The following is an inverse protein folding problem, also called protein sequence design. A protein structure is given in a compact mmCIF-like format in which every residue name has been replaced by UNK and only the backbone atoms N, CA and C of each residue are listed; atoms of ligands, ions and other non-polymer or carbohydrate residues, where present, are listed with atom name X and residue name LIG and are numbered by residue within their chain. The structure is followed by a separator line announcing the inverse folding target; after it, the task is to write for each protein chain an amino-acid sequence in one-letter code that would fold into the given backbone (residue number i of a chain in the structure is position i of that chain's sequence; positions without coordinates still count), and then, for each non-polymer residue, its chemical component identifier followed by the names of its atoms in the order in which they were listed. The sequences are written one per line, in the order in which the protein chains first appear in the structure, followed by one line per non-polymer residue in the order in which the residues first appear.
data_IF_074517600635
#
_entry.id   IF_074517600635
#
_cell.length_a   1.000
_cell.length_b   1.000
_cell.length_c   1.000
_cell.angle_alpha   90.00
_cell.angle_beta   90.00
_cell.angle_gamma   90.00
#
_symmetry.space_group_name_H-M   'P 1'
#
loop_
_entity.id
_entity.type
_entity.pdbx_description
1 polymer ?
#
# COMPACT_ATOMS: atom_id res chain seq x y z
N UNK A 1 7.33 -36.64 22.62
CA UNK A 1 6.62 -35.19 22.60
C UNK A 1 5.19 -35.78 23.04
N UNK A 2 4.57 -34.82 23.81
CA UNK A 2 3.39 -34.75 25.58
C UNK A 2 2.25 -34.61 23.87
N UNK A 3 1.59 -35.83 24.11
CA UNK A 3 0.52 -36.18 23.41
C UNK A 3 -1.04 -35.68 23.96
N UNK A 4 -1.96 -34.93 23.24
CA UNK A 4 -3.63 -34.63 23.96
C UNK A 4 -4.71 -35.99 23.28
N UNK A 5 -4.43 -36.74 24.89
CA UNK A 5 -5.07 -37.74 24.91
C UNK A 5 -6.74 -37.20 25.44
N UNK A 6 -7.52 -36.80 24.52
CA UNK A 6 -8.92 -36.06 24.95
C UNK A 6 -10.01 -35.85 23.63
N UNK A 7 -10.95 -36.48 23.57
CA UNK A 7 -12.38 -35.92 22.71
C UNK A 7 -12.50 -34.39 22.86
N UNK A 8 -11.82 -33.48 23.40
CA UNK A 8 -11.88 -31.97 22.76
C UNK A 8 -10.54 -32.01 22.19
N UNK A 9 -10.77 -31.19 21.48
CA UNK A 9 -9.59 -30.82 20.95
C UNK A 9 -9.60 -29.12 20.88
N UNK A 10 -8.03 -29.06 21.17
CA UNK A 10 -7.52 -27.35 21.86
C UNK A 10 -6.64 -27.19 20.44
N UNK A 11 -7.02 -25.80 20.46
CA UNK A 11 -5.93 -25.33 19.78
C UNK A 11 -5.64 -23.83 20.09
N UNK A 12 -4.25 -23.21 20.90
CA UNK A 12 -3.89 -22.42 20.88
C UNK A 12 -3.20 -22.53 22.35
N UNK A 13 -2.63 -21.75 23.15
CA UNK A 13 -2.29 -21.50 24.78
C UNK A 13 -2.96 -21.27 25.78
N UNK A 14 -2.59 -22.10 26.76
CA UNK A 14 -3.36 -22.02 27.85
C UNK A 14 -2.65 -22.73 29.03
N UNK A 15 -1.88 -21.62 30.09
CA UNK A 15 -0.94 -21.78 31.19
C UNK A 15 0.04 -22.21 30.90
N UNK A 16 0.79 -21.81 29.79
CA UNK A 16 1.87 -22.15 29.46
C UNK A 16 2.14 -23.18 28.49
N UNK A 17 1.32 -23.89 28.22
CA UNK A 17 1.20 -25.02 27.60
C UNK A 17 0.30 -25.09 25.83
N UNK A 18 1.19 -24.49 24.74
CA UNK A 18 0.67 -24.53 23.32
C UNK A 18 0.38 -25.87 23.25
N UNK A 19 -0.90 -26.23 22.12
CA UNK A 19 -1.99 -27.09 21.71
C UNK A 19 -1.99 -27.21 20.56
N UNK A 20 -1.27 -27.76 19.58
CA UNK A 20 -1.41 -27.59 18.05
C UNK A 20 -1.79 -29.04 17.65
N UNK A 21 -1.78 -29.00 16.14
CA UNK A 21 -2.06 -30.31 15.35
C UNK A 21 -0.69 -29.99 14.70
N UNK A 22 -0.36 -31.67 14.77
CA UNK A 22 0.75 -32.43 13.80
C UNK A 22 0.66 -32.97 13.11
N UNK A 23 1.39 -33.79 11.67
CA UNK A 23 1.19 -34.93 11.30
C UNK A 23 0.74 -36.21 12.09
N UNK A 24 1.44 -36.20 13.37
CA UNK A 24 1.32 -37.07 14.37
C UNK A 24 0.07 -37.09 15.58
N UNK A 25 -1.16 -36.35 15.02
CA UNK A 25 -1.83 -35.66 15.57
C UNK A 25 -1.70 -34.65 16.73
N UNK A 26 -2.73 -34.27 17.78
CA UNK A 26 -2.60 -33.47 18.42
C UNK A 26 -1.76 -33.19 19.50
N UNK A 27 -0.87 -32.49 19.22
CA UNK A 27 0.31 -32.37 20.33
C UNK A 27 0.62 -31.18 21.38
N UNK A 28 0.30 -30.88 22.55
CA UNK A 28 1.32 -30.04 23.58
C UNK A 28 2.38 -30.26 24.08
N UNK A 29 2.77 -28.78 24.48
CA UNK A 29 4.56 -28.34 24.60
C UNK A 29 4.38 -27.41 25.81
N UNK A 30 5.18 -26.99 26.87
CA UNK A 30 4.99 -25.98 26.91
C UNK A 30 5.55 -25.01 26.35
N UNK A 31 5.42 -23.73 26.83
CA UNK A 31 5.48 -22.50 26.19
C UNK A 31 6.69 -22.44 25.62
N UNK A 32 7.45 -22.15 24.51
CA UNK A 32 9.11 -22.87 24.31
C UNK A 32 9.74 -20.99 23.48
N UNK A 33 10.34 -20.87 23.74
CA UNK A 33 10.61 -19.33 23.35
C UNK A 33 11.72 -18.34 24.76
N UNK A 34 11.67 -17.25 24.61
CA UNK A 34 12.39 -16.49 25.16
C UNK A 34 11.73 -15.80 25.90
N UNK A 35 11.55 -15.32 27.20
CA UNK A 35 10.90 -14.69 28.10
C UNK A 35 10.53 -12.92 27.13
N UNK A 36 9.80 -12.30 26.99
CA UNK A 36 9.27 -11.06 26.65
C UNK A 36 10.24 -10.14 27.38
N UNK A 37 10.45 -10.39 29.06
CA UNK A 37 10.94 -9.24 29.74
C UNK A 37 12.59 -9.60 29.78
N UNK A 38 12.79 -10.93 29.37
CA UNK A 38 14.41 -11.18 28.76
C UNK A 38 14.93 -10.77 27.54
N UNK A 39 14.08 -10.77 26.30
CA UNK A 39 14.53 -9.96 25.42
C UNK A 39 14.35 -8.51 25.57
N UNK A 40 13.12 -8.13 26.35
CA UNK A 40 13.41 -6.32 26.88
C UNK A 40 14.66 -5.65 27.28
N UNK A 41 15.46 -6.90 28.57
CA UNK A 41 16.63 -6.45 29.57
C UNK A 41 17.48 -7.18 29.20
N UNK A 42 17.55 -8.37 28.75
CA UNK A 42 19.34 -8.67 28.85
C UNK A 42 19.76 -8.28 27.60
N UNK A 43 21.48 -7.99 27.79
CA UNK A 43 22.10 -7.49 26.95
C UNK A 43 22.42 -8.13 25.50
N UNK A 44 22.39 -9.00 25.41
CA UNK A 44 22.15 -10.06 24.59
C UNK A 44 21.28 -10.02 23.28
N UNK A 45 19.82 -9.72 23.68
CA UNK A 45 18.85 -9.06 22.89
C UNK A 45 19.20 -7.64 22.42
N UNK A 46 20.13 -6.96 22.23
CA UNK A 46 20.39 -5.46 21.78
C UNK A 46 19.84 -5.24 20.80
N UNK A 47 20.87 -6.63 19.74
CA UNK A 47 20.73 -6.45 17.97
C UNK A 47 19.05 -6.69 17.87
N UNK A 48 18.32 -7.78 18.59
CA UNK A 48 16.78 -8.57 18.54
C UNK A 48 15.98 -7.06 18.80
N UNK A 49 16.26 -6.16 19.88
CA UNK A 49 15.52 -4.96 19.66
C UNK A 49 15.81 -3.64 18.76
N UNK A 50 17.10 -3.91 18.82
CA UNK A 50 17.03 -2.60 17.23
C UNK A 50 16.80 -3.34 15.96
N UNK A 51 16.39 -4.33 15.37
CA UNK A 51 15.51 -4.55 14.48
C UNK A 51 14.60 -4.77 14.49
N UNK A 52 13.62 -4.55 16.02
CA UNK A 52 12.62 -4.41 16.25
C UNK A 52 12.04 -3.30 15.97
N UNK A 53 12.66 -2.31 16.86
CA UNK A 53 11.98 -0.71 16.54
C UNK A 53 12.31 -0.29 15.41
N UNK A 54 13.40 -0.40 14.36
CA UNK A 54 13.33 -0.47 12.96
C UNK A 54 12.43 -0.82 12.29
N UNK A 55 11.94 -1.94 12.57
CA UNK A 55 10.88 -2.48 11.75
C UNK A 55 9.61 -1.95 11.83
N UNK A 56 9.23 -1.76 13.25
CA UNK A 56 8.26 -1.15 13.95
C UNK A 56 7.90 0.03 13.06
N UNK A 57 9.23 0.83 12.96
CA UNK A 57 8.92 1.82 12.42
C UNK A 57 8.76 1.88 10.53
N UNK A 58 9.45 1.40 10.12
CA UNK A 58 8.94 0.88 8.95
C UNK A 58 7.36 0.36 8.59
N UNK A 59 7.07 -0.52 9.42
CA UNK A 59 5.44 -0.66 9.20
C UNK A 59 4.37 -0.03 9.86
N UNK A 60 4.90 0.79 10.52
CA UNK A 60 4.08 2.15 10.76
C UNK A 60 4.21 3.45 9.79
N UNK A 61 5.12 3.44 8.76
CA UNK A 61 5.56 4.29 7.73
C UNK A 61 4.32 3.45 6.66
N UNK A 62 5.12 2.26 6.32
CA UNK A 62 3.95 1.80 5.35
C UNK A 62 2.26 1.87 5.72
N UNK A 63 2.00 1.83 6.89
CA UNK A 63 0.71 1.86 7.39
C UNK A 63 -0.02 3.43 7.01
N UNK A 64 0.48 4.48 7.70
CA UNK A 64 0.69 5.70 7.52
C UNK A 64 0.20 5.98 5.99
N UNK A 65 1.45 5.40 4.99
CA UNK A 65 1.20 5.80 3.70
C UNK A 65 -0.27 5.31 2.68
N UNK A 66 -0.44 3.79 3.19
CA UNK A 66 -2.04 3.51 2.88
C UNK A 66 -2.91 3.76 3.27
N UNK A 67 -2.91 4.39 5.12
CA UNK A 67 -4.31 5.12 5.68
C UNK A 67 -4.44 6.72 4.77
N UNK A 68 -3.10 7.11 4.70
CA UNK A 68 -3.42 8.52 3.32
C UNK A 68 -3.99 8.33 2.42
N UNK A 69 -3.67 7.23 1.51
CA UNK A 69 -4.21 6.85 -0.02
C UNK A 69 -5.91 6.30 -0.05
N UNK A 70 -6.25 5.80 1.53
CA UNK A 70 -7.07 4.80 1.57
C UNK A 70 -8.63 4.97 0.79
N UNK A 71 -8.79 6.64 0.48
CA UNK A 71 -10.33 7.29 -0.04
C UNK A 71 -9.80 6.80 -1.68
N UNK A 72 -8.69 6.31 -2.32
CA UNK A 72 -8.61 5.67 -3.79
C UNK A 72 -8.56 4.46 -3.60
N UNK A 73 -7.41 4.02 -2.41
CA UNK A 73 -7.05 2.52 -2.37
C UNK A 73 -7.99 1.36 -1.75
N UNK A 74 -9.22 1.55 -1.39
CA UNK A 74 -10.51 0.87 -0.99
C UNK A 74 -10.51 -0.39 -1.77
N UNK A 75 -10.74 -0.06 -3.67
CA UNK A 75 -10.89 -1.53 -4.21
C UNK A 75 -9.62 -1.67 -5.14
N UNK A 76 -8.65 -1.50 -4.51
CA UNK A 76 -7.43 -1.62 -5.44
C UNK A 76 -6.11 -1.48 -4.59
N UNK A 77 -6.42 -2.42 -3.81
CA UNK A 77 -5.40 -3.32 -2.91
C UNK A 77 -5.62 -4.55 -2.94
N UNK A 78 -4.70 -5.37 -3.20
CA UNK A 78 -4.20 -6.78 -3.13
C UNK A 78 -3.47 -6.91 -1.79
N UNK A 79 -3.45 -8.37 -1.19
CA UNK A 79 -3.16 -9.15 0.49
C UNK A 79 -1.64 -8.89 0.42
N UNK A 80 -1.48 -8.54 -0.60
CA UNK A 80 0.16 -8.63 0.40
C UNK A 80 0.79 -6.61 0.37
N UNK A 81 0.07 -6.24 -0.08
CA UNK A 81 0.19 -4.46 -0.52
C UNK A 81 1.11 -3.78 0.87
N UNK A 82 0.52 -4.80 2.20
CA UNK A 82 1.48 -4.51 3.71
C UNK A 82 2.62 -4.54 3.81
N UNK A 83 2.94 -6.07 2.80
CA UNK A 83 4.39 -6.32 3.44
C UNK A 83 5.20 -6.02 2.03
N UNK A 84 4.74 -5.93 0.75
CA UNK A 84 5.25 -5.00 -0.47
C UNK A 84 5.64 -3.76 0.34
N UNK A 85 4.64 -3.58 0.99
CA UNK A 85 5.34 -1.64 0.97
C UNK A 85 5.97 -1.72 2.47
N UNK A 86 6.02 -2.47 3.17
CA UNK A 86 6.90 -2.35 4.55
C UNK A 86 8.41 -2.90 4.20
N UNK A 87 8.55 -3.62 3.19
CA UNK A 87 9.82 -3.65 2.40
C UNK A 87 10.60 -2.69 1.85
N UNK A 88 9.69 -2.10 0.91
CA UNK A 88 10.36 -0.57 0.56
C UNK A 88 10.70 0.16 1.49
N UNK A 89 9.69 0.38 2.50
CA UNK A 89 9.76 1.46 4.06
C UNK A 89 11.23 0.86 4.59
N UNK A 90 11.27 -0.08 4.77
CA UNK A 90 12.35 -0.98 5.40
C UNK A 90 13.92 -0.72 4.82
N UNK A 91 13.82 -0.30 3.57
CA UNK A 91 14.88 -0.53 2.42
C UNK A 91 15.54 1.28 2.56
N UNK A 92 13.91 2.00 2.96
CA UNK A 92 14.31 3.63 2.78
C UNK A 92 14.66 3.52 4.45
N UNK A 93 14.34 3.20 5.34
CA UNK A 93 15.22 3.64 6.75
C UNK A 93 16.30 3.25 6.71
N UNK A 94 16.79 1.84 5.87
CA UNK A 94 18.18 2.07 5.79
C UNK A 94 19.07 3.06 5.28
N UNK A 95 18.19 3.85 4.65
CA UNK A 95 19.20 5.13 4.11
C UNK A 95 19.36 6.19 4.99
N UNK A 96 18.63 6.38 6.23
CA UNK A 96 19.06 6.77 7.47
C UNK A 96 20.18 7.17 7.40
N UNK A 97 21.19 8.38 7.70
CA UNK A 97 21.99 8.57 8.12
C UNK A 97 22.40 9.08 8.92
N UNK A 98 21.26 9.55 9.74
CA UNK A 98 21.54 10.68 11.01
C UNK A 98 21.19 9.96 12.17
N UNK A 99 20.76 9.22 11.93
CA UNK A 99 20.24 8.21 13.27
C UNK A 99 21.48 7.29 13.36
N UNK A 100 21.63 6.40 14.49
CA UNK A 100 22.21 4.74 14.79
C UNK A 100 21.23 3.72 14.70
N UNK A 101 21.90 2.56 14.35
CA UNK A 101 21.37 1.32 14.63
C UNK A 101 19.71 1.31 15.41
N UNK A 102 18.81 1.19 15.32
CA UNK A 102 18.15 0.57 16.24
C UNK A 102 17.27 2.11 16.25
N UNK A 103 17.70 3.23 15.84
CA UNK A 103 17.30 4.59 15.93
C UNK A 103 16.53 5.04 14.47
N UNK A 104 17.26 4.16 13.34
CA UNK A 104 16.87 5.10 11.95
C UNK A 104 15.31 4.43 11.74
N UNK A 105 15.08 5.76 11.24
CA UNK A 105 13.40 5.90 10.33
C UNK A 105 13.12 6.23 9.27
N UNK A 106 12.04 6.16 8.53
CA UNK A 106 12.30 6.10 7.14
C UNK A 106 11.66 8.03 6.84
N UNK A 107 11.51 8.81 7.84
CA UNK A 107 11.26 10.06 7.94
C UNK A 107 12.68 10.83 7.41
N UNK A 108 13.54 10.25 7.71
CA UNK A 108 15.20 10.58 7.33
C UNK A 108 15.73 10.34 5.81
N UNK A 109 14.87 8.68 5.33
CA UNK A 109 15.63 8.05 4.77
C UNK A 109 14.78 8.43 3.44
N UNK A 110 13.62 8.95 3.71
CA UNK A 110 12.34 10.29 2.37
C UNK A 110 13.38 11.22 1.55
N UNK A 111 14.57 12.00 2.64
CA UNK A 111 14.90 13.51 2.04
C UNK A 111 15.69 13.17 0.94
N UNK A 112 16.41 11.50 0.69
CA UNK A 112 17.05 11.20 -0.40
C UNK A 112 16.33 10.67 -2.07
N UNK A 113 16.57 11.53 -2.92
CA UNK A 113 16.29 11.32 -3.67
C UNK A 113 16.32 9.51 -4.21
N UNK A 114 16.79 8.41 -3.89
CA UNK A 114 16.94 7.31 -4.18
C UNK A 114 15.81 6.46 -3.40
N UNK A 115 15.48 7.36 -2.14
CA UNK A 115 14.34 6.82 -1.73
C UNK A 115 12.83 6.98 -1.78
N UNK A 116 12.73 7.98 -2.75
CA UNK A 116 11.44 8.48 -3.77
C UNK A 116 11.68 7.72 -5.06
N UNK A 117 12.79 6.99 -5.66
CA UNK A 117 12.76 6.45 -6.79
C UNK A 117 11.94 4.98 -6.33
N UNK A 118 12.42 4.60 -5.35
CA UNK A 118 11.90 3.18 -4.73
C UNK A 118 10.28 3.27 -4.35
N UNK A 119 9.67 4.48 -4.10
CA UNK A 119 8.57 4.68 -4.34
C UNK A 119 7.68 4.77 -5.57
N UNK A 120 8.40 5.46 -6.43
CA UNK A 120 7.73 5.86 -7.64
C UNK A 120 7.39 4.67 -8.70
N UNK A 121 6.40 4.38 -8.93
CA UNK A 121 5.56 3.43 -10.21
C UNK A 121 5.37 2.29 -9.20
N UNK A 122 5.25 2.61 -7.71
CA UNK A 122 4.65 1.37 -6.09
C UNK A 122 3.11 1.12 -6.98
N UNK A 123 2.60 -0.38 -7.17
CA UNK A 123 1.60 -0.49 -7.51
C UNK A 123 0.70 -0.99 -6.14
N UNK A 124 -0.32 -0.37 -6.03
CA UNK A 124 -1.12 -1.12 -4.46
C UNK A 124 -1.75 -2.44 -5.08
N UNK A 125 -2.20 -2.40 -6.13
CA UNK A 125 -1.94 -4.07 -6.57
C UNK A 125 -1.49 -4.80 -7.33
N UNK A 126 -1.18 -5.87 -7.01
CA UNK A 126 0.09 -6.75 -7.78
C UNK A 126 -0.75 -7.23 -8.90
N UNK A 127 -2.40 -7.29 -8.89
CA UNK A 127 -3.00 -7.81 -10.16
C UNK A 127 -3.28 -7.08 -11.25
N UNK A 128 -3.30 -5.33 -10.65
CA UNK A 128 -3.84 -4.44 -11.65
C UNK A 128 -2.15 -3.58 -11.74
N UNK A 129 -1.40 -4.19 -12.29
CA UNK A 129 -0.32 -3.00 -12.65
C UNK A 129 -0.18 -2.15 -13.34
N UNK A 130 0.11 -0.64 -13.42
CA UNK A 130 -0.72 0.41 -14.19
C UNK A 130 -0.14 0.39 -15.75
N UNK A 131 1.26 -0.02 -15.80
CA UNK A 131 1.34 -0.62 -17.31
C UNK A 131 1.07 -1.57 -17.60
N UNK A 132 -0.02 -2.00 -17.52
CA UNK A 132 -0.46 -3.82 -17.91
C UNK A 132 -1.42 -3.25 -18.11
N UNK A 133 -2.50 -2.09 -17.69
CA UNK A 133 -3.66 -1.69 -18.00
C UNK A 133 -4.09 -0.40 -18.72
N UNK A 134 -2.95 0.85 -18.66
CA UNK A 134 -2.80 1.95 -18.89
C UNK A 134 -1.62 2.05 -20.03
N UNK A 135 -1.98 2.25 -21.60
CA UNK A 135 -1.03 1.70 -22.60
C UNK A 135 -0.71 3.03 -23.77
N UNK A 136 -0.93 4.39 -22.68
CA UNK A 136 -1.08 5.92 -23.16
C UNK A 136 -0.08 6.66 -22.03
N UNK A 137 0.78 7.17 -22.96
CA UNK A 137 1.65 8.51 -21.88
C UNK A 137 0.50 9.36 -21.13
N UNK A 138 1.15 9.60 -19.60
CA UNK A 138 0.49 10.88 -18.60
C UNK A 138 1.40 11.43 -18.24
N UNK A 139 1.24 13.04 -18.15
CA UNK A 139 2.37 13.79 -17.30
C UNK A 139 1.86 14.19 -16.20
N UNK A 140 2.36 14.65 -15.33
CA UNK A 140 2.44 15.13 -13.55
C UNK A 140 2.91 16.36 -13.86
N UNK A 141 1.71 17.29 -13.41
CA UNK A 141 2.14 18.98 -12.83
C UNK A 141 2.20 18.69 -11.17
N UNK A 142 3.29 18.69 -11.03
CA UNK A 142 3.63 18.70 -9.58
C UNK A 142 3.63 19.65 -8.73
N UNK A 143 3.12 21.01 -9.21
CA UNK A 143 2.16 22.28 -8.36
C UNK A 143 0.72 21.91 -8.08
N UNK A 144 0.46 21.17 -9.09
CA UNK A 144 -0.92 20.87 -8.77
C UNK A 144 -1.48 19.40 -8.48
N UNK A 145 -0.53 18.93 -8.85
CA UNK A 145 -0.95 17.55 -8.79
C UNK A 145 -1.97 16.82 -10.24
N UNK A 146 -2.20 17.43 -11.39
CA UNK A 146 -2.75 17.61 -12.20
C UNK A 146 -2.27 16.47 -12.82
N UNK A 147 -2.88 15.36 -13.25
CA UNK A 147 -2.37 14.19 -14.32
C UNK A 147 -3.15 14.64 -15.18
N UNK A 148 -2.18 14.37 -16.69
CA UNK A 148 -2.89 14.63 -18.27
C UNK A 148 -2.49 13.33 -19.25
N UNK A 149 -3.78 13.50 -19.97
CA UNK A 149 -3.44 12.06 -20.56
C UNK A 149 -4.10 13.05 -22.19
N UNK A 150 -2.96 13.13 -23.10
CA UNK A 150 -3.09 13.98 -24.09
C UNK A 150 -3.94 13.44 -25.00
N UNK A 151 -3.88 12.03 -25.10
CA UNK A 151 -4.91 11.16 -25.88
C UNK A 151 -5.08 9.99 -25.12
N UNK A 152 -6.51 9.53 -25.15
CA UNK A 152 -6.71 7.96 -24.58
C UNK A 152 -8.06 7.79 -24.93
N UNK A 153 -7.87 6.73 -26.24
CA UNK A 153 -8.94 5.79 -26.51
C UNK A 153 -9.33 4.23 -25.56
N UNK A 154 -10.40 4.21 -24.95
CA UNK A 154 -10.53 3.54 -24.46
C UNK A 154 -10.31 1.58 -24.68
N UNK A 155 -10.46 1.76 -25.99
CA UNK A 155 -10.74 0.00 -26.87
C UNK A 155 -8.92 -0.13 -27.00
N UNK A 156 -8.03 1.01 -27.24
CA UNK A 156 -7.18 0.46 -27.34
C UNK A 156 -6.02 0.97 -26.57
N UNK A 157 -6.00 1.87 -25.31
CA UNK A 157 -4.99 2.60 -24.56
C UNK A 157 -5.59 1.69 -23.13
N UNK A 158 -6.34 0.87 -22.95
CA UNK A 158 -6.96 0.32 -21.49
C UNK A 158 -7.31 -1.13 -21.86
N UNK A 159 -6.80 -1.77 -20.69
CA UNK A 159 -6.96 -3.82 -20.92
C UNK A 159 -8.23 -3.41 -19.79
N UNK A 160 -9.44 -3.45 -20.87
CA UNK A 160 -10.73 -3.49 -20.23
C UNK A 160 -11.28 -5.26 -19.73
N UNK A 161 -11.69 -5.26 -18.76
CA UNK A 161 -12.38 -6.49 -18.20
C UNK A 161 -13.39 -6.60 -18.74
N UNK A 162 -13.88 -8.11 -18.55
CA UNK A 162 -14.99 -8.30 -19.06
C UNK A 162 -16.47 -7.85 -18.64
N UNK A 163 -17.18 -7.63 -18.86
CA UNK A 163 -18.23 -7.08 -18.25
C UNK A 163 -18.33 -5.20 -17.68
N UNK A 164 -16.83 -4.78 -18.12
CA UNK A 164 -17.12 -3.35 -17.90
C UNK A 164 -17.73 -2.16 -18.15
N UNK A 165 -18.86 -1.43 -18.61
CA UNK A 165 -19.20 -0.33 -19.63
C UNK A 165 -18.22 0.96 -19.22
N UNK A 166 -17.91 1.44 -18.40
CA UNK A 166 -16.93 2.34 -17.81
C UNK A 166 -15.76 2.05 -17.51
N UNK A 167 -15.11 3.44 -17.64
CA UNK A 167 -13.66 2.98 -17.20
C UNK A 167 -13.48 4.51 -16.27
N UNK A 168 -13.29 4.64 -14.59
CA UNK A 168 -13.24 6.25 -13.78
C UNK A 168 -11.93 5.96 -13.76
N UNK A 169 -11.49 7.45 -14.13
CA UNK A 169 -10.27 7.85 -13.71
C UNK A 169 -10.30 8.67 -12.40
N UNK A 170 -9.00 8.85 -11.62
CA UNK A 170 -8.69 9.70 -10.29
C UNK A 170 -7.37 10.36 -10.49
N UNK A 171 -6.78 11.32 -10.26
CA UNK A 171 -6.14 11.52 -9.19
C UNK A 171 -5.95 12.06 -7.84
N UNK A 172 -5.14 11.39 -7.43
CA UNK A 172 -4.80 11.90 -5.99
C UNK A 172 -3.10 12.87 -5.77
N UNK A 173 -3.53 13.56 -4.88
CA UNK A 173 -2.17 14.41 -4.58
C UNK A 173 -2.38 14.34 -3.04
N UNK A 174 -1.53 13.72 -2.73
CA UNK A 174 -1.02 13.24 -1.00
C UNK A 174 0.14 13.88 -0.49
N UNK A 175 0.31 14.62 0.79
CA UNK A 175 1.28 14.73 1.57
C UNK A 175 1.31 14.41 2.68
N UNK A 176 2.78 13.80 2.96
CA UNK A 176 2.53 13.03 4.22
C UNK A 176 4.48 12.98 5.00
N UNK A 177 4.00 13.40 6.26
CA UNK A 177 4.95 13.42 6.99
C UNK A 177 5.70 12.67 7.83
N UNK A 178 6.28 11.79 7.07
CA UNK A 178 6.65 10.15 8.08
C UNK A 178 7.37 10.56 9.18
N UNK A 179 7.70 12.02 10.13
CA UNK A 179 8.34 12.24 11.17
C UNK A 179 7.20 12.55 11.96
N UNK A 180 6.02 13.43 11.59
CA UNK A 180 4.87 13.65 12.42
C UNK A 180 4.12 12.93 12.27
N UNK A 181 4.01 12.12 11.46
CA UNK A 181 2.74 10.67 11.50
C UNK A 181 1.17 11.35 10.63
N UNK A 182 1.95 12.90 10.03
CA UNK A 182 0.62 13.83 9.65
C UNK A 182 0.26 13.30 7.99
N UNK A 183 -0.68 13.25 7.72
CA UNK A 183 -1.20 13.00 6.13
C UNK A 183 -2.25 14.06 5.59
N UNK A 184 -2.37 14.46 4.85
CA UNK A 184 -3.20 15.20 4.07
C UNK A 184 -3.27 14.57 2.74
N UNK A 185 -4.55 14.57 1.89
CA UNK A 185 -4.88 14.19 0.67
C UNK A 185 -6.19 14.55 0.04
N UNK A 186 -5.74 15.26 -1.18
CA UNK A 186 -7.19 15.69 -2.14
C UNK A 186 -6.89 14.92 -3.27
N UNK A 187 -8.29 15.26 -3.80
CA UNK A 187 -8.59 13.72 -5.45
C UNK A 187 -9.15 15.02 -5.63
N UNK A 188 -9.07 14.43 -7.18
CA UNK A 188 -9.97 15.16 -8.47
C UNK A 188 -11.34 14.69 -8.34
N UNK A 189 -12.26 15.50 -8.98
CA UNK A 189 -13.73 14.75 -9.78
C UNK A 189 -13.01 13.77 -10.66
N UNK A 190 -13.58 12.82 -10.07
CA UNK A 190 -13.92 11.65 -10.93
C UNK A 190 -14.46 11.61 -13.16
N UNK A 191 -13.18 11.36 -13.47
CA UNK A 191 -13.45 11.58 -15.08
C UNK A 191 -14.17 9.86 -15.79
N UNK A 192 -15.23 9.78 -16.20
CA UNK A 192 -15.94 8.64 -16.35
C UNK A 192 -16.28 8.36 -17.69
N UNK A 193 -15.56 7.04 -18.57
CA UNK A 193 -15.36 7.56 -19.68
C UNK A 193 -16.37 6.13 -20.35
N UNK A 194 -17.27 6.04 -21.25
CA UNK A 194 -17.98 4.99 -22.06
C UNK A 194 -16.47 4.04 -22.58
N UNK A 195 -16.57 2.41 -22.17
CA UNK A 195 -15.83 1.77 -23.20
C UNK A 195 -15.40 2.07 -24.35
N UNK A 196 -16.63 2.72 -25.40
CA UNK A 196 -16.33 2.58 -26.13
C UNK A 196 -16.60 4.13 -27.06
N UNK A 197 -15.80 4.94 -26.28
CA UNK A 197 -15.81 6.21 -26.15
C UNK A 197 -15.02 6.71 -27.31
N UNK A 198 -14.99 7.43 -28.15
CA UNK A 198 -14.12 8.42 -29.23
C UNK A 198 -12.81 8.85 -28.19
N UNK A 199 -12.17 8.96 -28.91
CA UNK A 199 -10.48 9.44 -28.49
C UNK A 199 -10.99 10.70 -27.82
N UNK A 200 -10.36 11.04 -26.70
CA UNK A 200 -10.12 12.25 -26.29
C UNK A 200 -9.14 12.37 -24.99
N UNK A 201 -8.92 13.80 -24.66
CA UNK A 201 -8.01 14.13 -23.76
C UNK A 201 -8.28 14.17 -22.33
N UNK A 202 -8.03 13.91 -21.52
CA UNK A 202 -8.29 13.53 -19.80
C UNK A 202 -7.46 14.32 -18.86
N UNK A 203 -8.23 15.08 -18.26
CA UNK A 203 -7.59 16.14 -17.10
C UNK A 203 -7.66 15.66 -15.55
N UNK A 204 -7.04 15.12 -14.81
CA UNK A 204 -7.17 15.17 -13.23
C UNK A 204 -7.22 15.85 -12.64
N UNK A 205 -8.00 16.63 -12.09
CA UNK A 205 -7.41 17.76 -11.12
C UNK A 205 -7.67 17.84 -10.00
N UNK A 206 -6.84 17.74 -8.72
CA UNK A 206 -6.94 17.67 -7.58
C UNK A 206 -7.48 19.36 -7.47
N UNK A 207 -8.59 19.92 -6.57
CA UNK A 207 -8.95 20.80 -6.55
C UNK A 207 -7.59 22.13 -5.69
N UNK A 208 -7.49 21.42 -4.74
CA UNK A 208 -6.09 22.22 -4.00
C UNK A 208 -4.74 21.16 -3.73
N UNK A 209 -3.56 21.61 -3.95
CA UNK A 209 -2.53 20.92 -3.43
C UNK A 209 -2.72 20.88 -1.53
N UNK A 210 -2.24 19.54 -0.85
CA UNK A 210 -2.45 19.36 0.37
C UNK A 210 -1.69 20.41 0.83
N UNK A 211 -1.39 21.02 2.25
CA UNK A 211 -1.48 22.33 3.18
C UNK A 211 -0.27 21.50 3.94
N UNK A 212 -0.23 20.62 4.33
CA UNK A 212 0.74 19.52 5.47
C UNK A 212 2.25 19.43 4.59
N UNK A 213 3.12 19.80 5.36
CA UNK A 213 4.67 20.09 5.01
C UNK A 213 4.81 18.38 5.07
N UNK A 214 5.19 17.73 3.84
CA UNK A 214 5.62 16.47 3.85
C UNK A 214 6.27 15.50 1.94
N UNK A 215 6.62 14.89 2.14
CA UNK A 215 6.70 14.30 0.70
C UNK A 215 5.70 14.14 -0.04
N UNK A 216 5.54 14.49 -1.02
CA UNK A 216 4.49 14.56 -2.03
C UNK A 216 4.20 14.00 -3.01
N UNK A 217 3.33 13.47 -3.15
CA UNK A 217 2.75 11.66 -3.57
C UNK A 217 1.56 11.83 -4.66
N UNK A 218 1.98 11.26 -6.10
CA UNK A 218 1.08 11.41 -7.37
C UNK A 218 0.79 10.37 -7.34
N UNK A 219 -0.96 9.95 -7.50
CA UNK A 219 -1.60 8.55 -7.16
C UNK A 219 -2.31 8.92 -8.52
N UNK A 220 -2.68 7.38 -9.36
CA UNK A 220 -3.17 7.74 -10.26
C UNK A 220 -4.38 6.18 -10.25
N UNK A 221 -5.85 6.33 -9.93
CA UNK A 221 -6.80 5.18 -9.62
C UNK A 221 -7.43 5.28 -11.53
N UNK A 222 -7.35 3.77 -11.47
CA UNK A 222 -8.23 3.54 -12.69
C UNK A 222 -9.09 2.34 -12.10
N UNK A 223 -10.64 2.59 -12.27
CA UNK A 223 -11.57 1.96 -11.46
C UNK A 223 -12.50 1.25 -12.90
N UNK A 224 -12.88 0.01 -12.63
CA UNK A 224 -14.00 -0.31 -13.56
C UNK A 224 -15.47 -0.65 -13.21
N UNK A 225 -16.36 -0.03 -13.76
CA UNK A 225 -17.68 -0.03 -13.36
C UNK A 225 -18.34 -0.69 -14.44
N UNK A 226 -19.79 -1.59 -14.08
CA UNK A 226 -20.49 -1.90 -15.58
C UNK A 226 -21.61 -1.10 -14.63
N UNK A 227 -22.57 -0.04 -16.06
CA UNK A 227 -23.50 0.14 -15.65
C UNK A 227 -24.57 -0.21 -16.29
N UNK A 228 -25.50 0.30 -15.37
CA UNK A 228 -26.95 -0.83 -15.31
C UNK A 228 -28.46 -0.12 -14.81
N UNK A 229 -29.07 0.72 -16.15
CA UNK A 229 -30.09 1.47 -15.39
C UNK A 229 -29.68 2.83 -15.06
N UNK A 230 -28.63 3.25 -15.26
CA UNK A 230 -28.47 4.41 -14.74
C UNK A 230 -27.84 4.52 -13.50
N UNK A 231 -27.12 3.13 -13.05
CA UNK A 231 -27.20 2.75 -11.65
C UNK A 231 -25.38 2.15 -11.82
N UNK A 232 -24.76 2.60 -11.32
CA UNK A 232 -23.00 2.26 -11.47
C UNK A 232 -22.69 1.03 -10.58
N UNK A 233 -22.57 0.09 -10.94
CA UNK A 233 -21.54 -1.19 -9.88
C UNK A 233 -20.46 -1.59 -10.20
N UNK A 234 -19.51 -1.68 -8.90
CA UNK A 234 -17.94 -1.88 -9.05
C UNK A 234 -18.16 -3.15 -9.51
N UNK A 235 -17.01 -3.59 -10.57
CA UNK A 235 -17.38 -5.54 -10.53
C UNK A 235 -16.46 -5.81 -9.73
N UNK A 236 -16.08 -5.59 -8.50
CA UNK A 236 -15.84 -5.91 -6.59
C UNK A 236 -15.03 -6.85 -6.85
N UNK A 237 -14.15 -7.05 -7.57
CA UNK A 237 -13.16 -8.30 -7.89
C UNK A 237 -12.06 -8.21 -7.21
N UNK A 238 -11.20 -6.90 -7.20
CA UNK A 238 -9.88 -6.62 -7.26
C UNK A 238 -9.33 -6.89 -7.48
N UNK A 239 -9.39 -6.98 -8.59
CA UNK A 239 -8.32 -7.75 -9.37
C UNK A 239 -7.93 -6.72 -11.15
N UNK A 240 -8.82 -6.21 -10.90
CA UNK A 240 -8.64 -4.78 -12.76
C UNK A 240 -8.19 -3.35 -11.73
N UNK A 241 -8.82 -3.08 -10.79
CA UNK A 241 -9.04 -1.76 -10.09
C UNK A 241 -6.75 -1.52 -9.82
N UNK A 242 -6.37 -0.36 -10.72
CA UNK A 242 -5.16 0.50 -10.14
C UNK A 242 -5.54 1.25 -9.60
N UNK A 243 -4.28 1.26 -8.34
CA UNK A 243 -3.73 2.77 -8.02
C UNK A 243 -2.37 2.46 -7.89
N UNK A 244 -1.75 3.38 -8.49
CA UNK A 244 -0.49 3.54 -8.63
C UNK A 244 0.34 4.77 -8.19
N UNK A 245 1.80 4.82 -7.52
CA UNK A 245 2.45 6.43 -7.93
C UNK A 245 2.85 6.31 -8.62
N UNK A 246 2.60 7.64 -9.03
CA UNK A 246 2.93 7.99 -10.77
C UNK A 246 4.01 9.37 -10.88
N UNK A 247 3.95 9.73 -9.04
CA UNK A 247 5.33 10.44 -9.00
C UNK A 247 5.57 10.69 -7.85
N UNK A 248 6.79 11.55 -7.32
CA UNK A 248 6.68 12.11 -5.87
C UNK A 248 7.80 13.41 -6.06
N UNK A 249 7.24 13.91 -4.95
CA UNK A 249 8.29 15.15 -4.51
C UNK A 249 9.13 14.98 -3.27
#
# INVERSE_FOLDING_TARGET
MAQQKSILKLKGTIGGITFYKSKDGYLAREKGGVDASRIANDPGFARTRENGAEFSNAASAGKLLRDAVRVLGKDASDGRVTARLTQVMAQIKNMDEANARGERHVGEGMAKDEAKALLNGFNFNENAVLGAVLYTPFSVDAATGEIKIVSLNPQNDISLPSGASHVVLKSGFASINFLTGESEMTVSAPVRIATNAAEQAVSLKPATAPAIEGTHFYLLSIDFVQSVNNADYSLNNNSYNVLAIVGIE
#
